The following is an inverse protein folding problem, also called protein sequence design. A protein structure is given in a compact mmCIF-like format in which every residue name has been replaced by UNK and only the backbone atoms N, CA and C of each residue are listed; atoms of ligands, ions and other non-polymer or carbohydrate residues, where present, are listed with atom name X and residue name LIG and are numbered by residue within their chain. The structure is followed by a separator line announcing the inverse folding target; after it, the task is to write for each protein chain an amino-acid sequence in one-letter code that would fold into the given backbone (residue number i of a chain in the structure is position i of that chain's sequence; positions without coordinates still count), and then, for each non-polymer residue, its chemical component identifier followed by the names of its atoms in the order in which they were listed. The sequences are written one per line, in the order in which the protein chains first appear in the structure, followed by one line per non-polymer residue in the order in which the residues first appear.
data_IF_495614995574
#
_entry.id   IF_495614995574
#
_cell.length_a   1.000
_cell.length_b   1.000
_cell.length_c   1.000
_cell.angle_alpha   90.00
_cell.angle_beta   90.00
_cell.angle_gamma   90.00
#
_symmetry.space_group_name_H-M   'P 1'
#
loop_
_entity.id
_entity.type
_entity.pdbx_description
1 polymer ?
#
# COMPACT_ATOMS: atom_id res chain seq x y z
N UNK A 1 48.29 -10.73 8.97
CA UNK A 1 47.85 -9.81 9.67
C UNK A 1 46.25 -9.91 10.79
N UNK A 2 46.47 -9.86 11.84
CA UNK A 2 45.22 -9.97 13.06
C UNK A 2 44.43 -8.88 13.57
N UNK A 3 43.16 -8.86 13.14
CA UNK A 3 42.31 -8.16 12.99
C UNK A 3 41.74 -8.62 14.97
N UNK A 4 42.07 -7.78 15.70
CA UNK A 4 41.38 -7.95 17.04
C UNK A 4 40.42 -7.28 17.16
N UNK A 5 38.95 -7.12 17.10
CA UNK A 5 37.67 -7.32 17.23
C UNK A 5 37.06 -7.38 18.71
N UNK A 6 37.07 -6.62 20.06
CA UNK A 6 36.98 -6.52 20.78
C UNK A 6 37.66 -7.29 22.39
N UNK A 7 37.70 -6.88 23.53
CA UNK A 7 37.70 -7.49 24.59
C UNK A 7 36.49 -7.13 25.67
N UNK A 8 35.61 -7.90 26.09
CA UNK A 8 34.66 -7.44 26.96
C UNK A 8 33.53 -6.58 26.74
N UNK A 9 33.97 -6.00 25.13
CA UNK A 9 32.55 -5.18 24.51
C UNK A 9 31.25 -6.04 24.51
N UNK A 10 30.00 -5.33 25.07
CA UNK A 10 28.69 -6.05 24.39
C UNK A 10 28.36 -5.16 23.52
N UNK A 11 28.59 -5.64 22.24
CA UNK A 11 28.20 -5.24 21.07
C UNK A 11 26.29 -5.35 20.85
N UNK A 12 25.40 -4.33 20.98
CA UNK A 12 24.24 -4.95 20.54
C UNK A 12 23.89 -4.20 19.58
N UNK A 13 22.88 -4.30 18.66
CA UNK A 13 22.38 -3.88 17.36
C UNK A 13 23.48 -3.26 16.47
N UNK A 14 24.69 -3.83 16.24
CA UNK A 14 25.75 -3.30 14.88
C UNK A 14 25.76 -4.72 14.10
N UNK A 15 26.20 -3.58 12.88
CA UNK A 15 26.23 -4.28 11.94
C UNK A 15 27.89 -4.29 11.52
N UNK A 16 28.93 -5.39 11.03
CA UNK A 16 30.05 -5.25 10.82
C UNK A 16 30.32 -5.75 9.44
N UNK A 17 30.84 -5.11 8.34
CA UNK A 17 30.57 -5.29 7.02
C UNK A 17 29.93 -4.75 5.96
N UNK A 18 29.91 -4.20 4.90
CA UNK A 18 29.62 -3.82 3.84
C UNK A 18 28.17 -4.30 3.76
N UNK A 19 27.19 -3.89 4.47
CA UNK A 19 25.95 -4.53 4.02
C UNK A 19 25.77 -3.69 2.75
N UNK A 20 25.20 -4.15 1.51
CA UNK A 20 24.55 -3.85 0.31
C UNK A 20 22.79 -3.55 1.17
N UNK A 21 22.74 -2.36 1.43
CA UNK A 21 21.90 -1.54 1.42
C UNK A 21 21.11 -1.35 0.64
N UNK A 22 19.91 -2.70 0.10
CA UNK A 22 18.98 -2.94 -0.95
C UNK A 22 17.99 -2.21 0.09
N UNK A 23 18.10 -0.97 -0.31
CA UNK A 23 16.67 0.08 0.48
C UNK A 23 15.78 -1.13 1.09
N UNK A 24 15.19 -0.65 2.33
CA UNK A 24 14.18 -1.20 2.96
C UNK A 24 13.06 -1.73 2.14
N UNK A 25 12.80 -3.16 2.08
CA UNK A 25 11.57 -3.78 1.30
C UNK A 25 10.59 -3.05 1.47
N UNK A 26 10.22 -2.30 0.83
CA UNK A 26 9.13 -1.06 0.14
C UNK A 26 7.98 -2.12 0.74
N UNK A 27 7.73 -1.57 1.88
CA UNK A 27 6.51 -2.99 2.85
C UNK A 27 5.41 -2.73 1.83
N UNK A 28 4.83 -3.43 0.86
CA UNK A 28 3.73 -3.47 0.03
C UNK A 28 2.53 -2.91 1.18
N UNK A 29 1.47 -1.95 0.75
CA UNK A 29 0.59 -1.41 0.76
C UNK A 29 -0.59 -2.51 1.14
N UNK A 30 -1.58 -3.03 1.99
CA UNK A 30 -2.73 -3.96 2.04
C UNK A 30 -2.80 -3.97 0.53
N UNK A 31 -3.69 -2.77 0.06
CA UNK A 31 -3.98 -2.61 -1.15
C UNK A 31 -3.27 -3.58 -2.48
N UNK A 32 -2.41 -3.45 -2.51
CA UNK A 32 -1.12 -4.34 -2.95
C UNK A 32 -1.06 -5.97 -2.46
N UNK A 33 -0.86 -5.90 -1.55
CA UNK A 33 -1.03 -7.38 -1.25
C UNK A 33 -2.03 -8.64 -1.30
N UNK A 34 -3.67 -7.61 -1.48
CA UNK A 34 -4.76 -8.51 -1.84
C UNK A 34 -5.60 -7.50 -2.42
N UNK A 35 -5.40 -7.47 -3.76
CA UNK A 35 -5.64 -6.95 -5.04
C UNK A 35 -7.70 -7.56 -5.03
N UNK A 36 -7.53 -9.30 -4.68
CA UNK A 36 -8.73 -9.37 -5.26
C UNK A 36 -9.60 -9.25 -3.90
N UNK A 37 -9.61 -8.85 -2.70
CA UNK A 37 -10.31 -8.55 -1.52
C UNK A 37 -10.90 -7.13 -1.92
N UNK A 38 -9.83 -6.16 -2.52
CA UNK A 38 -10.43 -5.05 -2.79
C UNK A 38 -10.83 -5.13 -3.50
N UNK A 39 -11.08 -5.29 -5.10
CA UNK A 39 -11.97 -5.62 -6.25
C UNK A 39 -13.67 -6.28 -5.53
N UNK A 40 -13.35 -7.28 -4.87
CA UNK A 40 -14.47 -7.16 -3.89
C UNK A 40 -15.53 -6.10 -3.44
N UNK A 41 -14.47 -5.34 -2.63
CA UNK A 41 -15.30 -4.76 -1.85
C UNK A 41 -15.86 -3.69 -2.69
N UNK A 42 -14.92 -2.98 -3.96
CA UNK A 42 -15.27 -1.99 -4.87
C UNK A 42 -16.48 -2.41 -5.30
N UNK A 43 -16.57 -3.60 -6.02
CA UNK A 43 -17.89 -4.26 -6.46
C UNK A 43 -18.93 -4.44 -5.59
N UNK A 44 -18.77 -4.30 -4.39
CA UNK A 44 -20.15 -4.32 -3.64
C UNK A 44 -20.56 -2.74 -3.10
N UNK A 45 -19.81 -1.82 -3.28
CA UNK A 45 -19.82 -0.54 -2.97
C UNK A 45 -20.48 -0.17 -4.30
N UNK A 46 -19.86 -0.08 -5.24
CA UNK A 46 -20.59 0.36 -6.51
C UNK A 46 -22.24 -0.62 -6.32
N UNK A 47 -22.14 -1.70 -6.04
CA UNK A 47 -23.66 -2.49 -6.17
C UNK A 47 -24.70 -1.62 -5.49
N UNK A 48 -23.79 -1.26 -4.16
CA UNK A 48 -24.98 -0.31 -3.18
C UNK A 48 -25.37 0.90 -3.85
N UNK A 49 -24.33 1.83 -4.63
CA UNK A 49 -24.57 2.80 -5.24
C UNK A 49 -25.30 2.91 -6.22
N UNK A 50 -25.24 1.67 -7.00
CA UNK A 50 -26.56 1.72 -7.90
C UNK A 50 -27.63 1.38 -7.68
N UNK A 51 -28.18 1.22 -5.91
CA UNK A 51 -29.59 1.11 -5.30
C UNK A 51 -30.53 2.10 -5.70
N UNK A 52 -29.67 3.18 -5.36
CA UNK A 52 -30.36 4.47 -5.33
C UNK A 52 -30.82 5.64 -6.03
N UNK A 53 -31.97 6.27 -5.58
CA UNK A 53 -32.32 7.16 -6.86
C UNK A 53 -31.64 8.27 -7.32
N UNK A 54 -30.64 8.63 -6.84
CA UNK A 54 -29.60 9.64 -7.18
C UNK A 54 -29.24 9.82 -8.55
N UNK A 55 -28.97 8.51 -9.52
CA UNK A 55 -28.87 8.30 -10.41
C UNK A 55 -29.50 9.29 -10.96
N UNK A 56 -30.44 8.77 -11.35
CA UNK A 56 -31.37 10.59 -12.06
C UNK A 56 -31.13 11.95 -12.57
N UNK A 57 -30.66 12.43 -10.65
CA UNK A 57 -29.64 13.74 -10.94
C UNK A 57 -28.30 13.65 -11.56
N UNK A 58 -27.68 12.52 -11.41
CA UNK A 58 -26.63 12.68 -11.69
C UNK A 58 -26.54 12.79 -13.44
N UNK A 59 -27.41 12.13 -14.03
CA UNK A 59 -27.61 11.86 -15.60
C UNK A 59 -28.47 12.91 -15.96
N UNK A 60 -29.21 13.95 -15.04
CA UNK A 60 -29.24 15.20 -15.50
C UNK A 60 -28.34 16.11 -15.56
N UNK A 61 -26.98 16.19 -14.67
CA UNK A 61 -26.15 17.15 -14.46
C UNK A 61 -25.17 16.62 -15.42
N UNK A 62 -25.23 15.10 -15.63
CA UNK A 62 -24.37 15.11 -17.35
C UNK A 62 -24.98 15.32 -18.08
N UNK A 63 -26.35 15.29 -18.70
CA UNK A 63 -26.69 16.14 -19.81
C UNK A 63 -26.68 17.56 -20.10
N UNK A 64 -26.84 18.33 -18.61
CA UNK A 64 -26.91 19.79 -18.80
C UNK A 64 -25.19 20.38 -19.07
N UNK A 65 -24.65 19.03 -18.80
CA UNK A 65 -22.79 19.69 -19.16
C UNK A 65 -22.42 19.32 -20.90
N UNK A 66 -23.16 18.89 -21.39
CA UNK A 66 -22.91 18.78 -22.27
C UNK A 66 -23.80 19.46 -23.59
N UNK A 67 -25.08 20.42 -22.78
CA UNK A 67 -25.86 20.90 -23.71
C UNK A 67 -25.14 22.47 -24.41
#
# INVERSE_FOLDING_TARGET
MKIKIGNNNKIKDSVIGNQNIQGEPNKKSFTERHPVLISIIITFIFGFLFLFSFWDTIVEFIENLFK
#
